data_IF_008458917549
#
_entry.id   IF_008458917549
#
_cell.length_a   1.000
_cell.length_b   1.000
_cell.length_c   1.000
_cell.angle_alpha   90.00
_cell.angle_beta   90.00
_cell.angle_gamma   90.00
#
_symmetry.space_group_name_H-M   'P 1'
#
loop_
_entity.id
_entity.type
_entity.pdbx_description
1 polymer ?
#
# COMPACT_ATOMS: atom_id res chain seq x y z
N UNK A 1 31.03 -41.91 49.20
CA UNK A 1 30.81 -43.25 48.69
C UNK A 1 29.37 -42.89 48.06
N UNK A 2 28.92 -43.40 47.09
CA UNK A 2 29.31 -43.71 45.26
C UNK A 2 28.30 -42.98 44.71
N UNK A 3 28.99 -42.05 43.20
CA UNK A 3 29.96 -41.83 42.14
C UNK A 3 29.19 -42.65 40.97
N UNK A 4 28.90 -41.72 40.34
CA UNK A 4 28.88 -41.95 38.59
C UNK A 4 27.80 -43.04 38.11
N UNK A 5 27.44 -42.92 36.80
CA UNK A 5 27.76 -42.47 35.39
C UNK A 5 25.85 -43.18 34.79
N UNK A 6 26.09 -42.08 33.63
CA UNK A 6 26.40 -41.75 32.32
C UNK A 6 24.69 -41.57 31.40
N UNK A 7 25.20 -41.38 29.68
CA UNK A 7 24.12 -41.28 29.03
C UNK A 7 23.19 -40.49 28.24
N UNK A 8 23.16 -39.42 27.23
CA UNK A 8 22.87 -39.41 26.07
C UNK A 8 21.11 -39.81 25.73
N UNK A 9 20.37 -38.51 25.30
CA UNK A 9 20.46 -38.29 24.23
C UNK A 9 18.97 -38.46 23.47
N UNK A 10 18.65 -37.69 22.39
CA UNK A 10 18.16 -36.38 22.37
C UNK A 10 17.10 -35.48 21.21
N UNK A 11 16.83 -34.44 21.91
CA UNK A 11 16.07 -33.21 20.40
C UNK A 11 14.78 -33.03 19.61
N UNK A 12 14.36 -32.77 20.46
CA UNK A 12 13.30 -32.29 18.79
C UNK A 12 13.82 -30.51 18.21
N UNK A 13 14.42 -30.42 17.12
CA UNK A 13 14.34 -28.80 16.35
C UNK A 13 13.94 -28.98 15.26
N UNK A 14 12.88 -27.66 15.59
CA UNK A 14 11.61 -27.47 14.83
C UNK A 14 12.46 -26.42 13.45
N UNK A 15 13.06 -27.09 12.44
CA UNK A 15 13.57 -27.07 11.27
C UNK A 15 12.97 -25.91 10.30
N UNK A 16 13.13 -24.73 10.37
CA UNK A 16 12.26 -24.22 9.38
C UNK A 16 12.64 -24.21 8.02
N UNK A 17 12.12 -24.07 7.25
CA UNK A 17 12.42 -24.84 5.54
C UNK A 17 13.34 -23.74 5.41
N UNK A 18 13.98 -23.44 4.44
CA UNK A 18 15.08 -22.28 4.08
C UNK A 18 14.58 -22.53 2.58
N UNK A 19 14.61 -22.20 1.03
CA UNK A 19 14.72 -22.25 -0.08
C UNK A 19 16.01 -22.52 -0.07
N UNK A 20 16.06 -23.62 -1.11
CA UNK A 20 17.15 -24.25 -1.37
C UNK A 20 18.06 -24.09 -2.55
N UNK A 21 19.71 -23.79 -2.21
CA UNK A 21 20.43 -23.54 -3.33
C UNK A 21 21.03 -24.70 -3.34
N UNK A 22 21.77 -24.90 -4.82
CA UNK A 22 22.17 -26.05 -5.96
C UNK A 22 23.51 -25.89 -5.41
N UNK A 23 24.09 -27.09 -5.11
CA UNK A 23 25.76 -27.67 -4.97
C UNK A 23 26.39 -26.58 -5.03
N UNK A 24 27.45 -26.74 -3.72
CA UNK A 24 28.58 -26.19 -3.72
C UNK A 24 29.59 -27.00 -4.05
N UNK A 25 30.09 -26.86 -5.16
CA UNK A 25 31.51 -27.50 -5.75
C UNK A 25 32.94 -27.40 -4.83
N UNK A 26 33.60 -28.06 -4.12
CA UNK A 26 34.38 -27.57 -3.70
C UNK A 26 35.80 -27.35 -4.22
N UNK A 27 36.48 -26.28 -4.06
CA UNK A 27 37.51 -25.38 -4.53
C UNK A 27 38.45 -24.88 -3.48
N UNK A 28 39.92 -25.02 -3.60
CA UNK A 28 41.08 -25.12 -2.32
C UNK A 28 40.98 -23.83 -2.08
N UNK A 29 41.80 -23.61 -0.54
CA UNK A 29 41.84 -22.85 0.27
C UNK A 29 42.66 -21.24 -1.02
N UNK A 30 42.26 -20.77 -1.41
CA UNK A 30 42.87 -19.72 -1.90
C UNK A 30 42.67 -18.12 -1.18
N UNK A 31 43.72 -17.33 -0.81
CA UNK A 31 43.35 -16.09 0.77
C UNK A 31 43.00 -14.63 -0.48
N UNK A 32 41.54 -15.51 -0.34
CA UNK A 32 40.78 -13.95 -0.59
C UNK A 32 40.49 -12.93 0.67
N UNK A 33 40.66 -12.03 0.17
CA UNK A 33 40.01 -10.73 1.67
C UNK A 33 39.27 -10.58 1.46
N UNK A 34 38.39 -10.53 2.73
CA UNK A 34 37.26 -10.69 2.99
C UNK A 34 36.69 -9.48 2.86
N UNK A 35 37.61 -8.27 3.05
CA UNK A 35 37.77 -6.75 3.14
C UNK A 35 37.02 -6.30 1.47
N UNK A 36 37.58 -6.89 0.72
CA UNK A 36 36.95 -6.61 -1.04
C UNK A 36 35.55 -6.53 -0.81
N UNK A 37 35.05 -7.45 -0.58
CA UNK A 37 33.34 -8.46 -0.93
C UNK A 37 33.07 -7.09 -0.14
N UNK A 38 33.15 -6.58 1.00
CA UNK A 38 32.40 -6.03 2.30
C UNK A 38 31.90 -4.55 1.05
N UNK A 39 32.95 -3.95 0.85
CA UNK A 39 33.02 -3.03 -0.50
C UNK A 39 31.93 -2.39 -1.68
N UNK A 40 31.39 -3.70 -2.47
CA UNK A 40 31.10 -4.21 -3.58
C UNK A 40 29.20 -4.16 -3.12
N UNK A 41 28.83 -4.00 -2.06
CA UNK A 41 27.42 -4.07 -1.49
C UNK A 41 27.13 -2.89 -1.36
N UNK A 42 27.44 -1.92 -1.79
CA UNK A 42 27.14 -0.18 -1.09
C UNK A 42 27.41 0.85 -2.10
N UNK A 43 27.81 0.16 -3.57
CA UNK A 43 27.62 1.21 -4.58
C UNK A 43 26.46 2.11 -4.99
N UNK A 44 25.66 1.85 -4.40
CA UNK A 44 24.27 2.22 -4.80
C UNK A 44 24.21 4.25 -4.13
N UNK A 45 24.23 4.81 -5.09
CA UNK A 45 24.26 6.43 -5.04
C UNK A 45 23.30 6.66 -4.25
N UNK A 46 23.71 7.48 -3.11
CA UNK A 46 22.70 7.59 -1.76
C UNK A 46 22.58 9.25 -2.59
N UNK A 47 21.05 9.49 -3.61
CA UNK A 47 20.61 10.41 -3.48
C UNK A 47 20.09 11.73 -2.37
N UNK A 48 20.73 12.60 -2.80
CA UNK A 48 20.52 13.92 -1.41
C UNK A 48 19.22 14.04 -1.12
N UNK A 49 19.46 14.04 0.49
CA UNK A 49 17.99 14.91 0.77
C UNK A 49 17.13 15.47 -0.25
N UNK A 50 17.51 16.77 -0.50
CA UNK A 50 16.77 17.31 -2.09
C UNK A 50 16.00 16.92 -3.02
N UNK A 51 16.88 15.77 -3.64
CA UNK A 51 17.08 15.12 -5.06
C UNK A 51 15.75 14.05 -4.52
N UNK A 52 15.45 13.68 -3.13
CA UNK A 52 13.95 13.23 -2.64
C UNK A 52 13.06 13.62 -2.51
N UNK A 53 13.00 14.74 -2.18
CA UNK A 53 11.79 16.10 -1.94
C UNK A 53 11.71 16.97 -3.69
N UNK A 54 12.43 17.11 -4.20
CA UNK A 54 12.56 17.49 -5.36
C UNK A 54 11.43 16.50 -6.56
N UNK A 55 11.44 14.60 -6.07
CA UNK A 55 11.32 13.66 -6.61
C UNK A 55 9.94 13.47 -6.56
N UNK A 56 9.11 13.63 -4.61
CA UNK A 56 8.13 13.64 -4.19
C UNK A 56 7.21 14.82 -4.81
N UNK A 57 7.71 15.96 -4.60
CA UNK A 57 7.12 17.09 -5.28
C UNK A 57 6.73 16.86 -6.89
N UNK A 58 7.59 16.53 -7.49
CA UNK A 58 7.23 16.01 -8.56
C UNK A 58 6.57 14.89 -9.33
N UNK A 59 7.02 13.66 -8.40
CA UNK A 59 5.72 13.04 -8.78
C UNK A 59 4.25 13.36 -8.05
N UNK A 60 4.06 14.30 -7.31
CA UNK A 60 2.95 14.56 -6.78
C UNK A 60 2.09 15.75 -7.88
N UNK A 61 2.84 16.22 -7.99
CA UNK A 61 2.93 17.31 -9.44
C UNK A 61 2.15 17.12 -10.66
N UNK A 62 2.93 15.59 -10.82
CA UNK A 62 2.83 15.13 -12.22
C UNK A 62 1.61 14.01 -12.37
N UNK A 63 0.86 13.79 -11.50
CA UNK A 63 -0.02 12.59 -11.43
C UNK A 63 -0.92 14.12 -10.99
N UNK A 64 -1.12 14.96 -10.20
CA UNK A 64 -1.99 15.82 -10.48
C UNK A 64 -2.32 16.83 -11.46
N UNK A 65 -1.24 16.86 -12.43
CA UNK A 65 -1.55 17.92 -13.94
C UNK A 65 -1.94 16.83 -14.75
N UNK A 66 -1.90 15.74 -14.75
CA UNK A 66 -2.51 14.36 -15.71
C UNK A 66 -3.76 14.09 -15.61
N UNK A 67 -4.13 14.30 -13.64
CA UNK A 67 -5.29 14.00 -13.62
C UNK A 67 -6.16 15.23 -13.64
N UNK A 68 -5.86 16.60 -13.39
CA UNK A 68 -6.85 17.77 -14.25
C UNK A 68 -6.67 18.27 -15.53
N UNK A 69 -5.23 17.89 -16.72
CA UNK A 69 -5.28 17.18 -17.65
C UNK A 69 -6.44 16.58 -18.72
N UNK A 70 -6.66 15.47 -18.02
CA UNK A 70 -7.88 14.06 -18.22
C UNK A 70 -8.82 15.03 -17.72
N UNK A 71 -9.36 15.71 -16.80
CA UNK A 71 -10.60 16.49 -16.65
C UNK A 71 -10.77 17.25 -17.44
N UNK A 72 -9.77 17.80 -18.05
CA UNK A 72 -10.23 19.30 -18.94
C UNK A 72 -10.73 19.08 -19.72
N UNK A 73 -9.58 17.76 -20.28
CA UNK A 73 -9.11 17.11 -21.90
C UNK A 73 -11.03 16.54 -22.44
N UNK A 74 -11.41 16.36 -21.18
CA UNK A 74 -12.55 15.03 -21.50
C UNK A 74 -13.66 15.19 -20.70
N UNK A 75 -13.73 16.34 -20.11
CA UNK A 75 -14.95 16.89 -19.59
C UNK A 75 -15.57 18.07 -20.32
N UNK A 76 -16.90 18.71 -19.55
CA UNK A 76 -18.06 18.18 -18.81
C UNK A 76 -18.67 16.90 -19.19
N UNK A 77 -18.10 16.46 -20.29
CA UNK A 77 -19.34 15.46 -20.90
C UNK A 77 -19.43 14.29 -20.92
N UNK A 78 -18.80 13.98 -19.40
CA UNK A 78 -18.80 12.47 -18.58
C UNK A 78 -19.59 11.87 -19.03
N UNK A 79 -20.98 12.02 -19.28
CA UNK A 79 -22.04 11.34 -19.30
C UNK A 79 -21.69 10.24 -20.98
N UNK A 80 -21.22 10.79 -22.08
CA UNK A 80 -20.12 9.85 -23.34
C UNK A 80 -19.58 8.43 -22.83
N UNK A 81 -19.01 8.53 -21.34
CA UNK A 81 -18.18 7.24 -21.16
C UNK A 81 -19.23 6.44 -20.35
N UNK A 82 -18.73 5.15 -20.83
CA UNK A 82 -19.82 4.22 -19.68
C UNK A 82 -19.30 4.17 -18.41
N UNK A 83 -20.57 4.37 -17.41
CA UNK A 83 -20.89 5.06 -15.65
C UNK A 83 -19.99 3.92 -15.33
N UNK A 84 -19.73 4.38 -13.63
CA UNK A 84 -19.49 3.58 -13.04
C UNK A 84 -20.17 1.69 -12.72
N UNK A 85 -20.05 1.00 -12.65
CA UNK A 85 -20.94 -0.29 -12.35
C UNK A 85 -21.90 -0.04 -11.36
N UNK A 86 -21.31 0.99 -10.37
CA UNK A 86 -22.37 0.93 -9.15
C UNK A 86 -23.49 2.30 -9.31
N UNK A 87 -23.50 2.49 -10.67
CA UNK A 87 -24.60 3.92 -10.78
C UNK A 87 -26.13 3.53 -10.90
N UNK A 88 -25.95 1.68 -11.53
CA UNK A 88 -27.85 1.51 -11.72
C UNK A 88 -27.99 0.24 -10.39
N UNK A 89 -27.08 0.60 -9.09
CA UNK A 89 -27.34 0.72 -7.59
C UNK A 89 -26.79 1.88 -6.56
N UNK A 90 -27.10 2.67 -6.90
CA UNK A 90 -26.66 4.06 -6.35
C UNK A 90 -25.17 4.16 -5.55
N UNK A 91 -24.52 4.55 -6.41
CA UNK A 91 -22.87 5.04 -6.32
C UNK A 91 -22.82 5.17 -4.75
N UNK A 92 -23.26 6.39 -4.27
CA UNK A 92 -22.60 6.90 -2.92
C UNK A 92 -23.94 7.83 -2.87
N UNK A 93 -23.69 8.92 -1.54
CA UNK A 93 -25.16 9.65 -1.28
C UNK A 93 -25.11 10.37 -1.94
N UNK A 94 -23.77 11.27 -2.07
CA UNK A 94 -23.71 12.47 -2.64
C UNK A 94 -24.34 12.73 -4.30
N UNK A 95 -24.85 13.93 -3.92
CA UNK A 95 -25.94 14.10 -5.45
C UNK A 95 -24.89 14.26 -6.72
N UNK A 96 -24.80 13.23 -7.58
CA UNK A 96 -23.74 14.26 -8.98
C UNK A 96 -24.46 15.36 -9.64
N UNK A 97 -23.47 16.64 -9.53
CA UNK A 97 -24.03 18.16 -9.76
C UNK A 97 -23.48 18.12 -11.19
N UNK A 98 -24.38 17.40 -12.29
CA UNK A 98 -24.42 16.91 -14.01
C UNK A 98 -23.99 18.71 -14.35
N UNK A 99 -22.89 18.39 -15.56
CA UNK A 99 -22.23 19.90 -15.81
C UNK A 99 -21.21 20.31 -15.35
N UNK A 100 -21.04 20.57 -14.04
CA UNK A 100 -19.66 20.76 -13.27
C UNK A 100 -18.78 19.73 -13.71
N UNK A 101 -17.47 20.50 -13.45
CA UNK A 101 -16.35 19.69 -13.83
C UNK A 101 -16.28 18.70 -12.48
N UNK A 102 -16.91 18.60 -11.69
CA UNK A 102 -16.69 18.09 -10.04
C UNK A 102 -18.05 17.76 -10.30
N UNK A 103 -18.66 15.97 -10.75
CA UNK A 103 -19.82 15.95 -10.28
C UNK A 103 -20.09 15.68 -8.54
N UNK A 104 -19.12 15.31 -8.13
CA UNK A 104 -19.34 15.06 -6.34
C UNK A 104 -18.07 15.70 -5.51
N UNK A 105 -18.25 17.00 -5.52
CA UNK A 105 -17.20 17.51 -4.93
C UNK A 105 -16.77 17.48 -3.66
N UNK A 106 -17.82 16.87 -2.53
CA UNK A 106 -17.24 16.53 -1.17
C UNK A 106 -16.63 15.04 -1.31
N UNK A 107 -16.91 14.51 -2.32
CA UNK A 107 -16.39 13.11 -1.92
C UNK A 107 -15.04 13.51 -3.05
N UNK A 108 -14.56 13.94 -4.17
CA UNK A 108 -13.55 14.44 -4.95
C UNK A 108 -12.36 14.98 -3.49
N UNK A 109 -12.67 15.85 -2.89
CA UNK A 109 -12.09 16.87 -2.38
C UNK A 109 -10.99 15.96 -1.10
N UNK A 110 -12.10 15.10 -0.15
CA UNK A 110 -11.55 14.50 0.49
C UNK A 110 -10.14 13.28 -0.35
N UNK A 111 -11.01 12.84 -0.76
CA UNK A 111 -9.81 11.70 -2.20
C UNK A 111 -8.40 12.60 -1.71
N UNK A 112 -8.21 14.22 -2.13
CA UNK A 112 -7.03 14.69 -1.48
C UNK A 112 -6.40 14.41 -0.22
N UNK A 113 -7.07 13.46 0.74
CA UNK A 113 -6.30 13.34 2.03
C UNK A 113 -5.13 12.48 1.71
N UNK A 114 -5.52 11.34 0.69
CA UNK A 114 -4.50 10.22 -0.03
C UNK A 114 -2.89 10.27 -0.30
N UNK A 115 -3.27 11.98 -1.41
CA UNK A 115 -2.56 12.48 -1.83
C UNK A 115 -1.37 13.10 -0.94
N UNK A 116 -1.62 13.62 0.00
CA UNK A 116 -1.14 14.87 0.53
C UNK A 116 -0.58 13.32 2.00
N UNK A 117 -1.23 12.72 2.54
CA UNK A 117 -0.20 11.39 2.92
C UNK A 117 0.63 10.57 2.51
N UNK A 118 0.62 10.63 0.66
CA UNK A 118 1.36 10.24 -0.11
C UNK A 118 2.29 10.68 -0.38
N UNK A 119 2.75 12.00 -0.45
CA UNK A 119 3.67 13.42 -0.25
C UNK A 119 4.21 13.05 0.67
N UNK A 120 3.72 13.41 2.15
CA UNK A 120 4.30 13.27 3.49
C UNK A 120 4.70 11.89 3.71
N UNK A 121 4.35 10.66 3.00
CA UNK A 121 5.30 8.97 3.09
C UNK A 121 6.46 9.44 2.47
N UNK A 122 6.52 10.21 0.55
CA UNK A 122 7.89 10.46 0.47
C UNK A 122 8.50 11.63 0.99
N UNK A 123 8.37 12.24 1.20
CA UNK A 123 8.63 13.41 2.12
C UNK A 123 9.76 12.63 3.12
N UNK A 124 9.65 11.62 4.33
CA UNK A 124 9.76 10.88 5.33
C UNK A 124 10.84 9.69 4.50
N UNK A 125 11.18 9.73 3.01
CA UNK A 125 11.86 8.70 2.48
C UNK A 125 13.44 9.08 2.73
N UNK A 126 13.37 10.77 2.66
CA UNK A 126 14.52 11.43 3.56
C UNK A 126 15.87 10.40 4.71
N UNK A 127 14.44 10.15 5.57
CA UNK A 127 14.74 9.68 6.76
C UNK A 127 14.95 8.41 6.72
N UNK A 128 14.60 7.35 5.26
CA UNK A 128 14.49 6.23 5.77
C UNK A 128 15.89 5.08 5.39
N UNK A 129 16.88 6.03 5.13
CA UNK A 129 17.65 5.57 5.26
C UNK A 129 18.30 4.98 6.40
N UNK A 130 18.86 3.07 6.54
CA UNK A 130 19.25 2.49 7.40
C UNK A 130 17.74 1.99 8.28
N UNK A 131 16.87 2.35 7.75
CA UNK A 131 15.61 1.56 8.30
C UNK A 131 14.86 0.59 7.56
N UNK A 132 14.35 -0.27 8.15
CA UNK A 132 13.90 -1.61 7.52
C UNK A 132 12.99 -1.72 6.32
N UNK A 133 12.29 -0.72 6.29
CA UNK A 133 11.41 -0.67 5.09
C UNK A 133 12.24 -0.11 4.19
N UNK A 134 13.75 0.81 4.24
CA UNK A 134 14.15 1.70 3.15
C UNK A 134 13.73 2.44 2.03
N UNK A 135 14.00 3.53 1.18
CA UNK A 135 13.90 4.47 0.80
C UNK A 135 13.05 4.09 -0.45
N UNK A 136 13.35 2.95 -0.98
CA UNK A 136 12.35 2.80 -2.71
C UNK A 136 11.45 1.99 -2.22
N UNK A 137 10.79 0.88 -0.91
CA UNK A 137 9.94 0.63 -0.53
C UNK A 137 8.72 2.30 0.05
N UNK A 138 9.31 3.10 0.75
CA UNK A 138 9.11 4.08 1.16
C UNK A 138 8.05 4.60 0.16
N UNK A 139 8.82 5.18 -1.22
CA UNK A 139 9.08 6.03 -2.08
C UNK A 139 7.40 4.92 -2.78
N UNK A 140 7.90 3.76 -2.84
CA UNK A 140 6.45 2.98 -3.53
C UNK A 140 5.56 3.04 -2.46
N UNK A 141 5.35 2.99 -1.33
CA UNK A 141 4.17 3.24 -0.47
C UNK A 141 3.50 4.54 -0.97
N UNK A 142 4.28 5.75 -0.55
CA UNK A 142 3.93 7.18 -0.91
C UNK A 142 3.54 7.23 -2.42
N UNK A 143 3.61 6.39 -3.66
CA UNK A 143 3.09 6.41 -4.83
C UNK A 143 1.89 5.47 -4.63
N UNK A 144 1.87 4.92 -4.29
CA UNK A 144 0.59 3.95 -4.17
C UNK A 144 -1.08 4.86 -3.42
N UNK A 145 -0.34 5.61 -2.07
CA UNK A 145 -1.28 6.69 -1.49
C UNK A 145 -1.69 8.18 -2.55
N UNK A 146 -0.68 8.35 -3.18
CA UNK A 146 -1.27 9.29 -4.27
C UNK A 146 -1.96 8.98 -5.13
N UNK A 147 -1.48 7.30 -5.82
CA UNK A 147 -2.51 7.02 -6.78
C UNK A 147 -4.01 6.38 -6.24
N UNK A 148 -4.13 5.90 -5.14
CA UNK A 148 -5.52 6.03 -4.92
C UNK A 148 -5.88 7.66 -4.76
N UNK A 149 -5.62 8.20 -3.79
CA UNK A 149 -6.26 9.87 -4.27
C UNK A 149 -6.58 10.23 -5.13
N UNK A 150 -5.79 10.24 -6.36
CA UNK A 150 -5.93 10.59 -7.93
C UNK A 150 -6.90 9.65 -8.54
N UNK A 151 -6.46 8.53 -7.91
CA UNK A 151 -7.91 7.64 -9.09
C UNK A 151 -9.10 7.88 -8.17
N UNK A 152 -9.48 8.03 -7.07
CA UNK A 152 -10.56 8.02 -6.64
C UNK A 152 -11.00 9.68 -6.75
N UNK A 153 -10.69 10.51 -6.59
CA UNK A 153 -10.29 11.92 -7.28
C UNK A 153 -11.04 12.00 -8.99
N UNK A 154 -10.66 10.86 -9.73
CA UNK A 154 -11.49 10.84 -11.24
C UNK A 154 -12.03 10.03 -11.06
N UNK A 155 -12.94 9.04 -10.03
CA UNK A 155 -13.88 8.73 -9.86
C UNK A 155 -15.00 9.77 -9.55
N UNK A 156 -14.79 10.46 -8.71
CA UNK A 156 -15.68 11.32 -7.70
C UNK A 156 -16.00 12.58 -8.67
N UNK A 157 -14.80 12.79 -9.45
CA UNK A 157 -15.43 13.97 -10.35
C UNK A 157 -15.85 13.69 -11.69
N UNK A 158 -15.96 11.90 -12.35
CA UNK A 158 -16.56 11.90 -13.24
C UNK A 158 -18.00 10.60 -13.35
N UNK A 159 -17.38 9.70 -12.66
CA UNK A 159 -18.46 8.66 -12.03
C UNK A 159 -18.33 7.88 -13.24
N UNK A 160 -17.49 7.64 -14.27
CA UNK A 160 -16.84 6.75 -15.18
C UNK A 160 -16.44 5.60 -14.76
N UNK A 161 -16.80 4.63 -15.60
CA UNK A 161 -16.03 3.08 -15.90
C UNK A 161 -14.55 3.00 -15.24
N UNK A 162 -13.87 4.27 -15.98
CA UNK A 162 -12.52 4.27 -16.27
C UNK A 162 -11.82 5.16 -14.90
N UNK A 163 -12.62 6.24 -14.18
CA UNK A 163 -12.22 6.73 -12.62
C UNK A 163 -12.78 5.71 -12.21
N UNK A 164 -13.58 4.65 -11.93
CA UNK A 164 -13.55 3.64 -10.92
C UNK A 164 -12.16 1.91 -11.54
N UNK A 165 -11.97 2.04 -12.46
CA UNK A 165 -10.63 1.28 -12.28
C UNK A 165 -9.31 2.28 -12.17
N UNK A 166 -9.53 3.51 -12.38
CA UNK A 166 -8.00 4.23 -11.52
C UNK A 166 -7.96 4.17 -9.90
N UNK A 167 -9.07 4.72 -9.60
CA UNK A 167 -9.86 4.44 -8.53
C UNK A 167 -9.27 3.06 -7.42
N UNK A 168 -9.75 2.08 -7.95
CA UNK A 168 -9.74 0.31 -7.55
C UNK A 168 -7.86 -0.18 -8.00
N UNK A 169 -7.18 0.36 -8.81
CA UNK A 169 -5.45 0.26 -9.28
C UNK A 169 -5.18 0.88 -8.28
N UNK A 170 -5.43 1.99 -7.67
CA UNK A 170 -4.57 2.68 -6.62
C UNK A 170 -4.65 1.42 -5.20
N UNK A 171 -5.91 1.09 -4.64
CA UNK A 171 -6.06 0.50 -3.59
C UNK A 171 -5.65 -1.15 -4.00
N UNK A 172 -5.53 -1.31 -4.93
CA UNK A 172 -4.76 -2.95 -4.97
C UNK A 172 -3.29 -2.80 -5.45
N UNK A 173 -2.86 -1.62 -5.70
CA UNK A 173 -1.40 -1.28 -5.37
C UNK A 173 -0.56 -1.54 -4.40
N UNK A 174 -1.69 -0.68 -3.13
CA UNK A 174 -0.94 -0.49 -1.99
C UNK A 174 -1.60 -1.83 -1.42
N UNK A 175 -2.74 -2.61 -1.61
CA UNK A 175 -2.24 -3.83 -1.22
C UNK A 175 -1.79 -5.21 -1.30
N UNK A 176 -1.54 -4.82 -2.49
CA UNK A 176 -0.21 -6.13 -3.09
C UNK A 176 1.21 -5.56 -2.50
N UNK A 177 1.23 -4.75 -2.06
CA UNK A 177 2.93 -3.58 -1.85
C UNK A 177 2.00 -3.87 -0.15
N UNK A 178 1.39 -4.26 0.71
CA UNK A 178 1.55 -4.91 2.20
C UNK A 178 1.45 -6.00 1.99
N UNK A 179 0.96 -7.22 1.16
CA UNK A 179 1.05 -8.41 1.26
C UNK A 179 2.18 -8.66 0.79
N UNK A 180 2.83 -8.08 -0.25
CA UNK A 180 4.44 -8.65 -0.76
C UNK A 180 5.34 -8.24 0.40
N UNK A 181 4.93 -7.08 1.59
CA UNK A 181 6.34 -6.41 2.74
C UNK A 181 5.98 -7.55 3.60
N UNK A 182 5.08 -7.85 4.02
CA UNK A 182 4.64 -9.41 4.94
C UNK A 182 5.31 -10.09 4.46
N UNK A 183 5.08 -10.88 3.46
CA UNK A 183 5.91 -12.31 2.76
C UNK A 183 6.91 -12.04 2.89
N UNK A 184 7.95 -11.16 2.35
CA UNK A 184 9.13 -11.18 2.35
C UNK A 184 9.78 -11.07 3.70
N UNK A 185 8.89 -10.09 4.62
CA UNK A 185 9.33 -10.39 6.35
C UNK A 185 9.45 -11.74 7.02
N UNK A 186 8.48 -12.61 6.70
CA UNK A 186 8.17 -14.20 6.87
C UNK A 186 8.94 -14.77 5.99
N UNK A 187 9.45 -14.69 5.03
CA UNK A 187 9.94 -15.62 3.99
C UNK A 187 11.38 -15.35 4.20
N UNK A 188 11.61 -13.84 4.40
CA UNK A 188 13.27 -13.75 4.28
C UNK A 188 14.24 -13.92 2.46
N UNK A 189 12.67 -13.36 1.41
CA UNK A 189 13.13 -13.35 0.55
C UNK A 189 13.84 -11.77 -0.08
N UNK A 190 14.88 -12.42 -0.62
CA UNK A 190 15.29 -10.57 -1.69
C UNK A 190 14.68 -9.61 -2.18
N UNK A 191 15.03 -8.49 -2.41
CA UNK A 191 14.04 -7.35 -2.93
C UNK A 191 13.97 -8.12 -4.54
N UNK A 192 14.69 -8.79 -5.12
CA UNK A 192 14.18 -8.89 -6.98
C UNK A 192 13.18 -9.74 -6.54
N UNK A 193 13.13 -10.72 -5.55
CA UNK A 193 12.14 -11.48 -5.08
C UNK A 193 10.67 -11.41 -4.98
N UNK A 194 10.38 -10.11 -3.85
CA UNK A 194 10.10 -9.03 -3.53
C UNK A 194 9.01 -8.10 -4.67
N UNK A 195 10.04 -7.62 -5.49
CA UNK A 195 9.69 -7.01 -6.49
C UNK A 195 8.99 -7.98 -7.47
N UNK A 196 9.13 -9.63 -7.69
CA UNK A 196 8.48 -9.78 -8.79
C UNK A 196 7.26 -10.61 -8.48
N UNK A 197 7.02 -10.59 -6.60
CA UNK A 197 5.79 -11.27 -5.98
C UNK A 197 4.96 -9.67 -6.43
N UNK A 198 5.17 -8.52 -6.05
CA UNK A 198 4.64 -7.19 -6.21
C UNK A 198 3.78 -7.14 -7.66
N UNK A 199 4.69 -7.08 -8.48
CA UNK A 199 4.24 -7.14 -9.89
C UNK A 199 3.27 -8.14 -10.40
N UNK A 200 3.63 -9.07 -10.31
CA UNK A 200 2.36 -10.44 -10.41
C UNK A 200 1.35 -10.62 -9.83
N UNK A 201 1.27 -9.66 -8.43
CA UNK A 201 -0.10 -9.75 -7.24
C UNK A 201 -0.36 -8.89 -8.23
N UNK A 202 -0.18 -7.48 -7.80
CA UNK A 202 -0.38 -6.08 -8.51
C UNK A 202 -1.07 -6.62 -9.49
N UNK A 203 -0.55 -7.11 -10.63
CA UNK A 203 -0.83 -7.38 -12.14
C UNK A 203 -2.14 -8.17 -12.06
N UNK A 204 -2.35 -9.20 -11.51
CA UNK A 204 -3.17 -10.41 -11.37
C UNK A 204 -4.67 -9.39 -10.80
N UNK A 205 -4.85 -8.49 -9.58
CA UNK A 205 -5.68 -7.97 -8.97
C UNK A 205 -6.08 -6.73 -10.22
N UNK A 206 -5.07 -6.07 -11.05
CA UNK A 206 -5.72 -5.23 -11.92
C UNK A 206 -6.43 -5.88 -13.43
N UNK A 207 -5.25 -6.77 -13.61
CA UNK A 207 -6.26 -8.15 -14.82
C UNK A 207 -7.81 -8.73 -14.07
N UNK A 208 -8.23 -8.94 -13.49
CA UNK A 208 -9.42 -9.41 -12.27
C UNK A 208 -10.39 -7.99 -12.87
N UNK A 209 -9.40 -7.11 -12.39
CA UNK A 209 -10.21 -5.83 -12.37
C UNK A 209 -10.81 -5.53 -13.94
N UNK A 210 -9.81 -5.91 -14.62
CA UNK A 210 -10.41 -5.54 -16.29
C UNK A 210 -11.32 -6.58 -16.59
N UNK A 211 -11.68 -8.10 -16.39
CA UNK A 211 -12.39 -8.45 -17.28
C UNK A 211 -13.43 -8.59 -15.91
N UNK A 212 -13.47 -8.79 -14.98
CA UNK A 212 -14.80 -8.20 -13.99
C UNK A 212 -14.92 -7.10 -12.70
N UNK A 213 -15.03 -6.02 -13.21
CA UNK A 213 -15.28 -4.45 -12.48
C UNK A 213 -16.12 -5.05 -11.42
N UNK A 214 -16.96 -5.33 -11.61
CA UNK A 214 -17.78 -5.68 -10.14
C UNK A 214 -17.57 -6.65 -9.43
N UNK A 215 -16.48 -7.81 -9.68
CA UNK A 215 -16.38 -7.91 -8.32
C UNK A 215 -14.96 -7.36 -7.60
N UNK A 216 -14.79 -6.21 -7.69
CA UNK A 216 -13.54 -5.08 -7.06
C UNK A 216 -14.04 -5.22 -5.67
N UNK A 217 -15.44 -4.94 -4.79
CA UNK A 217 -15.38 -5.01 -3.86
C UNK A 217 -14.70 -6.09 -2.70
N UNK A 218 -15.24 -7.59 -3.34
CA UNK A 218 -14.82 -8.32 -2.77
C UNK A 218 -13.46 -8.62 -2.78
N UNK A 219 -13.21 -8.61 -4.20
CA UNK A 219 -11.48 -8.99 -4.04
C UNK A 219 -10.72 -7.84 -3.47
N UNK A 220 -11.24 -6.76 -3.22
CA UNK A 220 -10.18 -5.29 -2.31
C UNK A 220 -10.23 -6.12 -0.93
N UNK A 221 -11.66 -6.83 -0.43
CA UNK A 221 -11.78 -7.08 0.84
C UNK A 221 -10.94 -8.21 1.15
N UNK A 222 -10.94 -9.29 0.29
CA UNK A 222 -10.14 -10.27 0.46
C UNK A 222 -8.63 -10.10 0.08
N UNK A 223 -8.16 -9.10 -0.36
CA UNK A 223 -6.81 -8.01 -1.06
C UNK A 223 -6.51 -7.45 1.13
N UNK A 224 -7.09 -6.88 1.58
CA UNK A 224 -6.86 -6.03 2.44
C UNK A 224 -7.07 -6.95 3.94
N UNK A 225 -7.71 -7.97 3.68
CA UNK A 225 -8.17 -9.17 4.85
C UNK A 225 -6.84 -10.08 4.98
N UNK A 226 -6.36 -10.18 4.14
CA UNK A 226 -4.93 -10.98 3.64
C UNK A 226 -3.89 -10.30 4.01
N UNK A 227 -3.74 -8.61 3.62
CA UNK A 227 -2.86 -7.74 4.24
C UNK A 227 -2.70 -7.71 5.74
N UNK A 228 -3.94 -7.56 6.24
CA UNK A 228 -4.02 -7.77 7.74
C UNK A 228 -3.74 -8.87 8.51
N UNK A 229 -4.23 -10.06 7.78
CA UNK A 229 -3.64 -11.42 8.25
C UNK A 229 -2.30 -12.02 8.36
N UNK A 230 -1.77 -11.36 7.07
CA UNK A 230 -0.06 -11.61 7.10
C UNK A 230 0.75 -10.97 7.83
N UNK A 231 -0.13 -9.44 8.07
CA UNK A 231 1.27 -9.09 8.61
C UNK A 231 0.94 -8.55 10.58
N UNK A 232 -0.31 -8.77 11.09
CA UNK A 232 -0.87 -9.64 12.45
C UNK A 232 -0.23 -10.64 12.92
N UNK A 233 -0.48 -11.85 12.54
CA UNK A 233 -0.02 -13.06 12.66
C UNK A 233 1.07 -13.56 12.40
N UNK A 234 1.65 -13.37 11.16
CA UNK A 234 3.06 -14.60 10.86
C UNK A 234 4.47 -12.87 10.69
N UNK A 235 4.06 -11.79 10.17
CA UNK A 235 5.11 -10.68 10.13
C UNK A 235 5.42 -9.92 10.75
N UNK A 236 4.63 -9.36 12.07
CA UNK A 236 4.67 -8.20 13.05
C UNK A 236 5.27 -9.20 14.12
N UNK A 237 5.44 -10.54 14.56
CA UNK A 237 6.53 -11.31 15.59
C UNK A 237 8.22 -11.02 15.48
N UNK A 238 8.18 -10.63 14.06
CA UNK A 238 9.07 -11.11 13.03
C UNK A 238 10.04 -9.64 12.96
N UNK A 239 9.22 -8.35 13.42
CA UNK A 239 9.39 -6.95 13.03
C UNK A 239 10.30 -6.41 14.64
N UNK A 240 11.47 -6.20 14.73
CA UNK A 240 11.80 -5.13 16.27
C UNK A 240 10.97 -4.20 15.88
N UNK A 241 11.11 -3.28 17.03
CA UNK A 241 10.91 -1.95 17.02
C UNK A 241 9.78 -1.35 16.66
N UNK A 242 8.56 -2.08 15.77
CA UNK A 242 7.60 -1.57 15.34
C UNK A 242 7.07 -1.18 16.80
N UNK A 243 5.51 -0.58 16.34
CA UNK A 243 4.58 0.39 17.37
C UNK A 243 2.97 -0.49 17.01
N UNK A 244 2.45 -1.42 17.70
CA UNK A 244 1.35 -1.81 17.60
C UNK A 244 0.05 -1.63 17.70
N UNK A 245 0.13 -0.09 18.16
CA UNK A 245 -0.62 0.99 18.87
C UNK A 245 -1.26 1.47 17.44
N UNK A 246 -0.51 1.84 16.27
CA UNK A 246 -0.42 2.33 15.36
C UNK A 246 -1.00 1.85 13.93
N UNK A 247 -0.85 0.39 14.51
CA UNK A 247 -1.59 -0.47 13.31
C UNK A 247 -3.30 -1.08 13.73
N UNK A 248 -3.39 -0.62 14.83
CA UNK A 248 -4.44 -1.15 15.34
C UNK A 248 -5.29 0.35 15.60
N UNK A 249 -4.97 1.48 15.50
CA UNK A 249 -5.48 3.00 15.29
C UNK A 249 -5.63 2.91 13.48
N UNK A 250 -4.70 2.52 12.86
CA UNK A 250 -5.21 2.14 11.52
C UNK A 250 -6.18 1.05 11.24
N UNK A 251 -6.38 0.01 12.33
CA UNK A 251 -7.48 -0.86 11.82
C UNK A 251 -8.73 -0.02 12.44
N UNK A 252 -8.46 0.32 13.16
CA UNK A 252 -9.74 1.11 13.89
C UNK A 252 -10.67 1.95 12.92
N UNK A 253 -9.56 2.89 12.39
CA UNK A 253 -9.77 4.18 11.62
C UNK A 253 -10.43 3.41 9.91
N UNK A 254 -10.14 2.43 9.61
CA UNK A 254 -10.43 1.71 8.50
C UNK A 254 -12.19 0.92 9.41
N UNK A 255 -12.35 0.69 10.33
CA UNK A 255 -13.42 -0.54 10.80
C UNK A 255 -14.41 0.99 11.08
N UNK A 256 -14.05 2.03 11.39
CA UNK A 256 -15.32 3.13 11.62
C UNK A 256 -15.61 4.19 10.12
N UNK A 257 -14.20 4.05 9.11
CA UNK A 257 -14.85 4.25 7.35
C UNK A 257 -15.68 2.96 7.49
N UNK A 258 -15.74 1.95 7.19
CA UNK A 258 -16.43 1.25 6.74
C UNK A 258 -17.64 1.09 7.05
N UNK A 259 -17.74 1.61 8.33
CA UNK A 259 -19.20 1.51 9.18
C UNK A 259 -19.68 2.99 8.54
N UNK A 260 -19.42 3.81 8.25
CA UNK A 260 -19.72 5.03 7.40
C UNK A 260 -20.05 5.21 6.05
N UNK A 261 -19.29 4.01 5.56
CA UNK A 261 -19.16 3.35 4.32
C UNK A 261 -20.77 3.10 4.22
N UNK A 262 -20.95 1.95 4.84
CA UNK A 262 -22.30 0.92 4.50
C UNK A 262 -23.51 2.40 4.90
N UNK A 263 -23.39 3.06 5.99
CA UNK A 263 -24.51 3.91 6.24
C UNK A 263 -24.71 5.25 5.18
N UNK A 264 -23.69 5.36 4.12
CA UNK A 264 -23.21 6.14 2.83
C UNK A 264 -24.28 4.96 2.17
N UNK A 265 -23.82 4.26 1.55
CA UNK A 265 -24.49 3.38 0.58
C UNK A 265 -25.97 2.63 0.96
N UNK A 266 -25.90 2.79 2.17
CA UNK A 266 -27.56 2.10 2.75
C UNK A 266 -28.99 3.60 3.06
N UNK A 267 -27.92 4.76 2.26
CA UNK A 267 -28.96 6.05 3.09
C UNK A 267 -29.07 6.49 4.28
N UNK A 268 -28.93 5.69 5.40
CA UNK A 268 -28.64 5.51 6.40
C UNK A 268 -28.60 7.12 6.76
N UNK A 269 -27.35 7.56 6.80
CA UNK A 269 -27.01 8.89 7.31
C UNK A 269 -26.41 9.70 5.75
N UNK A 270 -27.68 9.93 5.48
CA UNK A 270 -27.26 10.76 3.46
C UNK A 270 -28.01 11.94 3.93
N UNK A 271 -27.00 13.10 3.32
CA UNK A 271 -27.95 14.38 3.19
C UNK A 271 -27.48 14.66 1.51
N UNK A 272 -27.92 14.63 0.91
CA UNK A 272 -27.11 14.37 -0.46
C UNK A 272 -26.48 15.71 -0.81
N UNK A 273 -27.03 16.74 -0.65
CA UNK A 273 -26.55 18.35 -1.26
C UNK A 273 -25.65 19.06 -0.09
N UNK A 274 -25.10 17.90 0.64
CA UNK A 274 -24.54 18.43 2.00
C UNK A 274 -22.59 18.52 1.50
N UNK A 275 -22.00 19.12 2.08
CA UNK A 275 -20.39 18.88 1.97
C UNK A 275 -19.93 17.22 3.21
N UNK A 276 -21.20 17.16 3.85
CA UNK A 276 -20.48 16.23 4.84
C UNK A 276 -21.62 14.70 4.48
N UNK A 277 -20.43 14.32 4.01
CA UNK A 277 -20.71 12.54 2.96
C UNK A 277 -20.02 11.94 4.64
N UNK A 278 -20.66 10.94 3.92
CA UNK A 278 -20.23 9.02 4.77
C UNK A 278 -18.89 8.69 4.18
N UNK A 279 -19.44 8.84 2.57
CA UNK A 279 -17.89 8.75 2.24
C UNK A 279 -16.87 9.61 2.04
N UNK A 280 -16.97 10.89 1.78
CA UNK A 280 -15.96 11.59 2.53
C UNK A 280 -15.44 11.42 4.02
N UNK A 281 -16.13 11.32 4.64
CA UNK A 281 -15.69 10.70 6.01
C UNK A 281 -14.48 9.35 5.59
N UNK A 282 -14.74 8.00 4.40
CA UNK A 282 -14.37 7.05 4.25
C UNK A 282 -13.48 7.65 3.54
N UNK A 283 -12.78 8.45 2.83
CA UNK A 283 -11.55 9.07 2.24
C UNK A 283 -10.42 9.20 3.41
N UNK A 284 -11.18 10.23 4.14
CA UNK A 284 -10.22 10.67 5.10
C UNK A 284 -9.32 10.05 6.31
N UNK A 285 -10.77 8.67 6.66
CA UNK A 285 -10.35 7.87 7.91
C UNK A 285 -9.11 6.76 7.01
N UNK A 286 -9.63 6.67 5.63
CA UNK A 286 -8.69 5.40 4.93
C UNK A 286 -7.37 6.42 5.28
N UNK A 287 -6.61 7.79 4.53
CA UNK A 287 -5.88 8.03 4.53
C UNK A 287 -5.16 8.52 5.85
N UNK A 288 -6.09 8.77 7.07
CA UNK A 288 -5.22 8.31 8.28
C UNK A 288 -4.85 6.90 8.75
N UNK A 289 -5.61 5.93 7.87
CA UNK A 289 -5.00 4.36 8.32
C UNK A 289 -3.78 4.13 7.41
N UNK A 290 -3.85 4.85 5.91
CA UNK A 290 -2.68 4.70 4.98
C UNK A 290 -1.47 5.08 6.12
N UNK A 291 -1.49 6.61 6.75
CA UNK A 291 -0.48 7.15 7.67
C UNK A 291 -0.32 6.22 9.11
N UNK A 292 -1.21 5.55 9.56
CA UNK A 292 -0.90 4.95 11.01
C UNK A 292 -0.40 3.77 10.09
N UNK A 293 -0.64 2.96 9.40
CA UNK A 293 0.11 1.86 8.96
C UNK A 293 1.59 2.26 7.97
N UNK A 294 1.50 3.47 7.63
CA UNK A 294 3.66 3.89 7.37
C UNK A 294 4.08 4.14 8.60
N UNK A 295 3.36 4.70 9.74
CA UNK A 295 4.04 5.09 10.86
C UNK A 295 4.15 3.87 11.62
N UNK A 296 3.47 2.88 11.97
CA UNK A 296 4.06 1.69 11.89
C UNK A 296 5.10 1.31 11.46
N UNK A 297 5.16 0.77 10.21
CA UNK A 297 6.43 0.42 9.62
C UNK A 297 7.53 1.46 9.75
N UNK A 298 7.21 2.33 9.78
CA UNK A 298 8.28 3.23 10.68
C UNK A 298 9.33 3.19 11.70
N UNK A 299 8.71 2.81 12.36
CA UNK A 299 9.42 2.20 14.02
C UNK A 299 9.97 0.78 13.65
N UNK A 300 9.80 0.10 12.65
CA UNK A 300 10.88 -1.33 12.56
C UNK A 300 12.39 -0.45 12.26
N UNK A 301 13.09 -1.23 13.14
CA UNK A 301 14.10 -0.54 13.53
C UNK A 301 15.25 -2.24 12.54
N UNK A 302 16.29 -1.92 11.67
CA UNK A 302 17.32 -2.46 11.33
C UNK A 302 17.41 -3.54 12.09
N UNK A 303 17.73 -4.94 12.23
CA UNK A 303 18.85 -5.92 13.21
C UNK A 303 20.27 -5.25 13.29
N UNK A 304 20.62 -5.59 14.34
CA UNK A 304 22.48 -5.75 13.88
C UNK A 304 22.62 -6.65 12.98
N UNK A 305 23.83 -6.96 12.37
CA UNK A 305 24.26 -8.32 11.73
C UNK A 305 24.94 -8.99 12.36
#
# INVERSE_FOLDING_TARGET
MASLDDRHRPGVVRGGRSCGNPAAGRFGPGRFSLAAAAKAGQSGAVLRPSTHAALALLLAAVWSTLALGILHAAGPVWSLSPPATCLGSHCFCELPRTGQLLLQPANTVSSLGFVIVGAWIMLDAVNAGGRALGVASTLLMGLCAIVIGVGSVLLHATLTLWGQFADVVGMYLLGSFLITWALRRVLGCSDAVAAVVYVALAGLCILLLWIAPETRRWLFAVVLVTAIALEWWLARPRRPGVVPPLFLAGLLANTVAFALWILDQTRIVCAADSWWQGHAAWHLLGAVAVACSFAYFRGEVTRPA
#
